data_IF_326857964194
#
_entry.id   IF_326857964194
#
_cell.length_a   1.000
_cell.length_b   1.000
_cell.length_c   1.000
_cell.angle_alpha   90.00
_cell.angle_beta   90.00
_cell.angle_gamma   90.00
#
_symmetry.space_group_name_H-M   'P 1'
#
loop_
_entity.id
_entity.type
_entity.pdbx_description
1 polymer ?
#
# COMPACT_ATOMS: atom_id res chain seq x y z
N UNK A 1 1.09 -2.59 14.43
CA UNK A 1 1.37 -2.51 12.75
C UNK A 1 0.07 -3.61 12.47
N UNK A 2 0.05 -3.07 11.08
CA UNK A 2 -1.13 -3.71 10.32
C UNK A 2 -0.16 -4.30 9.22
N UNK A 3 0.12 -5.96 9.10
CA UNK A 3 0.84 -6.53 8.47
C UNK A 3 0.15 -7.60 7.05
N UNK A 4 0.86 -6.69 5.91
CA UNK A 4 0.38 -7.14 4.73
C UNK A 4 1.08 -8.02 3.54
N UNK A 5 0.40 -8.57 2.98
CA UNK A 5 1.15 -9.12 1.83
C UNK A 5 0.61 -8.13 0.64
N UNK A 6 1.71 -8.79 -0.55
CA UNK A 6 1.93 -8.00 -1.84
C UNK A 6 2.76 -8.73 -2.54
N UNK A 7 2.56 -8.97 -3.90
CA UNK A 7 3.48 -9.67 -4.50
C UNK A 7 4.54 -10.89 -4.07
N UNK A 8 3.90 -11.80 -2.58
CA UNK A 8 4.44 -12.75 -2.09
C UNK A 8 5.59 -12.30 -0.93
N UNK A 9 5.63 -10.71 -1.06
CA UNK A 9 6.79 -9.68 -0.02
C UNK A 9 5.54 -9.17 1.17
N UNK A 10 6.49 -9.34 2.26
CA UNK A 10 6.24 -8.84 3.32
C UNK A 10 6.15 -7.18 3.70
N UNK A 11 4.92 -6.07 3.82
CA UNK A 11 5.16 -4.61 4.00
C UNK A 11 4.32 -4.87 4.87
N UNK A 12 4.01 -3.48 6.42
CA UNK A 12 3.71 -3.17 7.12
C UNK A 12 3.74 -1.65 6.88
N UNK A 13 2.24 -1.57 7.54
CA UNK A 13 1.88 -0.09 8.01
C UNK A 13 1.69 0.47 8.95
N UNK A 14 1.86 1.48 9.66
CA UNK A 14 1.43 1.66 10.79
C UNK A 14 -0.44 1.94 11.09
N UNK A 15 -0.59 1.14 11.97
CA UNK A 15 -2.23 1.34 12.33
C UNK A 15 -3.00 2.45 12.51
N UNK A 16 -2.09 3.40 12.93
CA UNK A 16 -2.95 4.36 12.98
C UNK A 16 -3.75 5.06 11.96
N UNK A 17 -2.52 4.74 10.51
CA UNK A 17 -2.77 5.18 9.29
C UNK A 17 -3.98 4.68 8.52
N UNK A 18 -4.49 2.74 9.34
CA UNK A 18 -5.32 2.08 8.95
C UNK A 18 -6.92 2.56 8.95
N UNK A 19 -7.61 3.19 8.19
CA UNK A 19 -9.20 2.96 8.64
C UNK A 19 -9.86 1.88 8.25
N UNK A 20 -9.80 0.88 7.93
CA UNK A 20 -10.70 -0.69 7.26
C UNK A 20 -9.88 -1.20 6.39
N UNK A 21 -10.26 -2.42 6.08
CA UNK A 21 -9.99 -3.25 5.17
C UNK A 21 -11.13 -4.16 4.51
N UNK A 22 -10.95 -4.34 3.40
CA UNK A 22 -12.39 -4.75 2.76
C UNK A 22 -12.18 -5.96 1.48
N UNK A 23 -13.13 -6.66 1.10
CA UNK A 23 -12.84 -7.60 0.02
C UNK A 23 -13.35 -6.66 -1.23
N UNK A 24 -12.69 -6.18 -2.25
CA UNK A 24 -12.72 -5.49 -3.39
C UNK A 24 -14.15 -6.33 -4.17
N UNK A 25 -15.19 -5.77 -4.87
CA UNK A 25 -16.18 -6.90 -5.45
C UNK A 25 -16.48 -6.16 -6.39
N UNK A 26 -16.41 -4.84 -6.61
CA UNK A 26 -16.82 -4.49 -8.35
C UNK A 26 -15.29 -3.12 -8.22
N UNK A 27 -14.84 -2.78 -9.50
CA UNK A 27 -14.33 -1.78 -9.54
C UNK A 27 -14.39 -1.33 -10.74
N UNK A 28 -14.46 -0.07 -11.09
CA UNK A 28 -14.50 0.84 -12.18
C UNK A 28 -13.28 0.82 -12.71
N UNK A 29 -13.44 0.98 -14.25
CA UNK A 29 -12.02 1.28 -14.38
C UNK A 29 -11.82 2.51 -14.82
N UNK A 30 -10.90 3.52 -14.49
CA UNK A 30 -11.00 4.99 -15.46
C UNK A 30 -9.74 5.04 -16.61
N UNK A 31 -10.54 5.21 -17.71
CA UNK A 31 -9.57 5.89 -18.70
C UNK A 31 -8.49 6.58 -18.58
N UNK A 32 -7.05 6.31 -18.86
CA UNK A 32 -6.16 7.24 -18.75
C UNK A 32 -5.68 7.99 -17.42
N UNK A 33 -5.90 6.15 -16.38
CA UNK A 33 -5.02 6.68 -15.29
C UNK A 33 -3.51 5.87 -15.45
N UNK A 34 -3.13 6.69 -14.73
CA UNK A 34 -1.58 5.92 -14.28
C UNK A 34 -1.67 4.46 -14.23
N UNK A 35 -0.49 3.73 -14.46
CA UNK A 35 -0.43 2.13 -14.00
C UNK A 35 -0.88 1.69 -12.91
N UNK A 36 0.06 2.57 -12.03
CA UNK A 36 -0.39 1.81 -10.21
C UNK A 36 -2.09 2.10 -9.83
N UNK A 37 -3.09 2.97 -10.61
CA UNK A 37 -4.38 3.64 -10.12
C UNK A 37 -4.96 2.24 -11.06
N UNK A 38 -5.89 1.24 -9.99
CA UNK A 38 -6.43 0.12 -10.81
C UNK A 38 -8.02 0.99 -11.14
N UNK A 39 -8.60 1.65 -10.37
CA UNK A 39 -9.73 2.46 -10.46
C UNK A 39 -10.39 3.07 -9.71
N UNK A 40 -11.59 2.65 -9.27
CA UNK A 40 -12.68 3.39 -8.13
C UNK A 40 -13.73 2.62 -7.98
N UNK A 41 -13.52 2.24 -6.18
CA UNK A 41 -14.50 1.27 -6.04
C UNK A 41 -15.67 2.25 -5.02
N UNK A 42 -16.62 1.78 -5.14
CA UNK A 42 -17.84 2.36 -4.25
C UNK A 42 -17.57 1.31 -2.74
N UNK A 43 -17.80 2.52 -1.31
CA UNK A 43 -17.50 1.43 -0.05
C UNK A 43 -18.47 2.26 0.96
N UNK A 44 -20.15 1.59 0.79
CA UNK A 44 -20.83 2.16 1.65
C UNK A 44 -21.10 3.76 1.40
N UNK A 45 -21.30 4.12 0.18
CA UNK A 45 -21.65 5.16 -0.69
C UNK A 45 -20.01 6.35 -0.51
N UNK A 46 -19.13 6.27 -0.18
CA UNK A 46 -18.21 6.68 -0.62
C UNK A 46 -17.34 5.93 -1.53
N UNK A 47 -16.49 6.96 -2.77
CA UNK A 47 -15.67 6.17 -3.58
C UNK A 47 -14.14 6.77 -3.24
N UNK A 48 -13.97 5.24 -3.36
CA UNK A 48 -12.33 4.81 -2.74
C UNK A 48 -11.44 4.37 -4.17
N UNK A 49 -10.41 5.09 -4.16
CA UNK A 49 -9.66 5.12 -5.17
C UNK A 49 -8.79 3.92 -5.37
N UNK A 50 -8.69 2.94 -5.81
CA UNK A 50 -7.54 2.05 -5.45
C UNK A 50 -6.22 1.87 -6.16
N UNK A 51 -5.77 1.57 -5.31
CA UNK A 51 -3.76 2.07 -5.79
C UNK A 51 -3.39 0.14 -5.79
N UNK A 52 -2.26 -0.05 -6.96
CA UNK A 52 -1.90 -1.19 -6.77
C UNK A 52 -0.42 -1.12 -6.47
N UNK A 53 0.11 -1.16 -5.26
CA UNK A 53 1.98 -0.80 -5.30
C UNK A 53 2.70 -1.54 -6.19
N UNK A 54 2.56 -2.74 -6.41
CA UNK A 54 3.52 -3.60 -6.85
C UNK A 54 4.57 -2.99 -7.55
N UNK A 55 4.01 -2.50 -9.04
CA UNK A 55 4.67 -1.90 -10.09
C UNK A 55 6.01 -0.61 -9.21
N UNK A 56 5.15 -0.12 -8.35
CA UNK A 56 6.06 1.46 -7.48
C UNK A 56 7.10 0.72 -6.49
N UNK A 57 7.14 -0.49 -6.10
CA UNK A 57 7.54 -1.09 -4.95
C UNK A 57 8.44 -1.57 -5.71
N UNK A 58 8.94 -1.85 -6.92
CA UNK A 58 9.57 -3.05 -7.63
C UNK A 58 8.84 -4.48 -7.86
N UNK A 59 7.78 -5.27 -7.20
CA UNK A 59 7.46 -6.27 -7.67
C UNK A 59 7.21 -6.54 -8.58
N UNK A 60 6.78 -7.69 -8.79
CA UNK A 60 6.77 -9.20 -9.77
C UNK A 60 4.65 -8.28 -10.45
N UNK A 61 4.48 -7.76 -11.68
CA UNK A 61 3.42 -8.01 -12.13
C UNK A 61 2.45 -9.04 -12.15
N UNK A 62 2.23 -9.93 -11.84
CA UNK A 62 1.67 -11.01 -12.50
C UNK A 62 0.31 -10.64 -12.22
N UNK A 63 -0.44 -11.76 -13.22
CA UNK A 63 -1.71 -11.58 -13.77
C UNK A 63 -2.47 -11.62 -12.23
N UNK A 64 -1.93 -12.04 -11.37
CA UNK A 64 -3.05 -12.55 -9.74
C UNK A 64 -3.54 -10.99 -9.50
N UNK A 65 -4.90 -11.53 -9.25
CA UNK A 65 -5.75 -10.53 -8.93
C UNK A 65 -5.76 -10.17 -7.00
N UNK A 66 -5.67 -8.82 -6.81
CA UNK A 66 -5.66 -8.45 -5.49
C UNK A 66 -6.60 -8.27 -4.89
N UNK A 67 -7.49 -9.64 -4.19
CA UNK A 67 -9.03 -9.31 -3.96
C UNK A 67 -9.18 -8.28 -2.64
N UNK A 68 -8.45 -8.04 -1.54
CA UNK A 68 -8.63 -6.97 -0.85
C UNK A 68 -7.71 -5.79 -0.20
N UNK A 69 -8.65 -4.73 -0.16
CA UNK A 69 -7.75 -3.53 -0.26
C UNK A 69 -7.78 -2.85 0.98
N UNK A 70 -6.74 -2.05 1.91
CA UNK A 70 -6.73 -1.46 3.21
C UNK A 70 -6.74 0.11 2.49
N UNK A 71 -7.99 0.61 3.20
CA UNK A 71 -7.91 1.77 3.06
C UNK A 71 -6.88 2.64 3.92
N UNK A 72 -5.82 3.36 3.59
CA UNK A 72 -5.20 4.46 4.43
C UNK A 72 -5.70 5.74 4.41
N UNK A 73 -4.97 6.76 5.16
CA UNK A 73 -5.07 7.59 5.33
C UNK A 73 -4.57 8.77 5.80
N UNK A 74 -4.08 10.03 5.14
CA UNK A 74 -3.19 10.97 5.47
C UNK A 74 -3.96 12.18 5.10
N UNK A 75 -4.05 12.75 6.46
CA UNK A 75 -4.89 14.28 6.06
C UNK A 75 -6.42 14.05 5.94
N UNK A 76 -7.15 14.52 5.50
CA UNK A 76 -8.53 14.28 4.61
C UNK A 76 -8.74 13.86 2.95
N UNK A 77 -7.42 12.81 3.14
CA UNK A 77 -7.50 12.08 2.13
C UNK A 77 -7.20 10.18 2.16
N UNK A 78 -7.75 9.87 1.15
CA UNK A 78 -7.95 8.30 1.53
C UNK A 78 -8.02 7.17 0.53
N UNK A 79 -7.15 6.14 0.39
CA UNK A 79 -6.72 5.77 -0.91
C UNK A 79 -6.73 3.98 -0.43
N UNK A 80 -7.68 3.49 -1.24
CA UNK A 80 -7.65 1.46 -1.18
C UNK A 80 -6.02 0.95 -1.26
N UNK A 81 -5.35 0.52 -0.44
CA UNK A 81 -4.10 -0.77 -1.57
C UNK A 81 -4.42 -1.62 -1.48
N UNK A 82 -4.58 -1.95 -2.54
CA UNK A 82 -4.81 -3.69 -3.06
C UNK A 82 -3.79 -4.50 -2.83
N UNK A 83 -4.01 -5.43 -2.39
CA UNK A 83 -3.19 -6.56 -1.26
C UNK A 83 -3.84 -8.16 -1.94
N UNK A 84 -3.00 -9.00 -1.14
CA UNK A 84 -3.30 -10.22 -1.63
C UNK A 84 -3.93 -10.79 -0.78
N UNK A 85 -4.24 -11.13 0.69
CA UNK A 85 -4.57 -11.89 1.46
C UNK A 85 -5.02 -10.66 2.74
N UNK A 86 -6.13 -11.05 3.42
CA UNK A 86 -6.25 -10.21 4.58
C UNK A 86 -5.72 -9.91 5.75
N UNK A 87 -5.05 -8.52 5.57
CA UNK A 87 -3.90 -8.15 6.85
C UNK A 87 -3.95 -8.67 8.09
N UNK A 88 -3.24 -8.61 8.61
CA UNK A 88 -3.27 -9.48 10.37
C UNK A 88 -2.58 -8.29 11.30
N UNK A 89 -2.81 -7.83 11.98
CA UNK A 89 -2.50 -6.89 13.31
C UNK A 89 -1.31 -7.27 14.12
N UNK A 90 -0.22 -7.12 13.93
CA UNK A 90 0.67 -7.41 14.85
C UNK A 90 1.78 -6.10 15.77
N UNK A 91 2.01 -6.15 16.85
CA UNK A 91 2.75 -5.55 17.08
C UNK A 91 4.12 -6.18 17.73
N UNK A 92 4.74 -5.28 17.08
CA UNK A 92 6.05 -5.08 16.48
C UNK A 92 7.04 -4.49 17.57
N UNK A 93 7.72 -5.05 18.62
CA UNK A 93 9.15 -4.27 19.70
C UNK A 93 10.08 -3.57 18.38
N UNK A 94 10.34 -2.27 18.84
CA UNK A 94 11.46 -1.58 18.16
C UNK A 94 12.75 -1.79 18.23
N UNK A 95 13.17 -2.87 18.71
CA UNK A 95 14.14 -3.79 18.54
C UNK A 95 14.06 -4.78 16.83
N UNK A 96 12.82 -4.42 16.66
CA UNK A 96 12.42 -5.58 15.38
C UNK A 96 12.16 -4.40 14.14
N UNK A 97 12.51 -3.29 14.42
CA UNK A 97 12.33 -2.48 13.33
C UNK A 97 13.71 -1.81 12.84
N UNK A 98 14.40 -2.02 11.71
CA UNK A 98 16.29 -1.61 11.51
C UNK A 98 15.19 -0.57 10.80
N UNK A 99 16.16 0.39 10.78
CA UNK A 99 16.36 1.44 9.42
C UNK A 99 16.40 1.40 8.35
N UNK A 100 15.70 2.12 7.09
CA UNK A 100 16.09 1.20 5.77
C UNK A 100 17.22 1.56 5.48
N UNK A 101 17.98 2.02 5.77
CA UNK A 101 19.70 2.37 4.89
C UNK A 101 20.67 1.30 5.58
N UNK A 102 19.84 0.68 6.71
CA UNK A 102 20.82 -0.45 7.46
C UNK A 102 20.17 -1.99 6.52
N UNK A 103 19.36 -1.90 5.77
CA UNK A 103 18.99 -3.04 5.41
C UNK A 103 18.95 -3.86 4.18
N UNK A 104 19.78 -2.60 3.87
CA UNK A 104 20.16 -3.75 2.23
C UNK A 104 19.65 -3.31 0.92
N UNK A 105 18.84 -4.17 0.09
CA UNK A 105 17.96 -3.79 -0.76
C UNK A 105 16.54 -3.97 -0.61
N UNK A 106 16.29 -4.41 0.09
CA UNK A 106 14.59 -4.60 1.12
C UNK A 106 14.35 -2.84 1.49
N UNK A 107 15.32 -2.10 2.42
CA UNK A 107 15.36 -0.88 2.96
C UNK A 107 15.65 0.14 1.83
N UNK A 108 15.64 -0.26 0.47
CA UNK A 108 16.07 0.42 -0.67
C UNK A 108 14.96 1.05 -1.81
N UNK A 109 13.85 0.11 -1.25
CA UNK A 109 12.71 0.74 -2.00
C UNK A 109 11.71 1.48 -1.77
N UNK A 110 10.94 2.20 -3.08
CA UNK A 110 10.44 3.67 -2.73
C UNK A 110 9.21 3.56 -1.66
N UNK A 111 9.08 4.55 -0.73
CA UNK A 111 8.11 4.58 -0.17
C UNK A 111 8.62 3.79 1.36
N UNK A 112 9.87 2.84 1.55
CA UNK A 112 10.04 2.13 2.63
C UNK A 112 11.10 2.90 3.71
N UNK A 113 10.71 3.32 4.94
CA UNK A 113 11.23 4.05 5.76
C UNK A 113 11.70 3.15 6.69
N UNK A 114 11.46 1.63 6.86
CA UNK A 114 12.18 1.13 7.78
C UNK A 114 11.56 -0.35 7.45
N UNK A 115 12.53 -1.50 7.94
CA UNK A 115 12.29 -2.53 7.56
C UNK A 115 12.38 -3.45 8.93
N UNK A 116 11.23 -4.22 8.72
CA UNK A 116 10.42 -4.94 10.22
C UNK A 116 11.16 -6.34 10.29
N UNK A 117 11.45 -6.85 11.10
CA UNK A 117 11.76 -8.46 11.34
C UNK A 117 10.27 -9.14 12.27
N UNK A 118 9.64 -9.71 11.15
CA UNK A 118 8.33 -10.84 11.85
C UNK A 118 9.06 -11.88 11.51
N UNK A 119 9.64 -12.46 12.56
CA UNK A 119 9.65 -14.12 12.95
C UNK A 119 10.80 -13.90 11.89
N UNK A 120 11.00 -14.94 11.16
CA UNK A 120 12.45 -15.20 10.17
C UNK A 120 12.11 -14.38 8.43
N UNK A 121 11.37 -13.72 8.38
CA UNK A 121 11.04 -12.62 7.36
C UNK A 121 10.94 -11.27 7.69
N UNK A 122 11.15 -11.00 6.60
CA UNK A 122 11.73 -9.29 6.30
C UNK A 122 10.75 -8.59 5.73
N UNK A 123 10.05 -7.20 6.35
CA UNK A 123 8.96 -6.54 5.72
C UNK A 123 9.53 -5.13 5.80
N UNK A 124 9.34 -4.38 4.42
CA UNK A 124 9.00 -2.95 4.37
C UNK A 124 7.84 -2.39 5.06
N UNK A 125 8.40 -1.36 6.04
CA UNK A 125 7.31 -0.39 6.77
C UNK A 125 7.23 0.43 5.30
N UNK A 126 5.80 0.96 5.44
CA UNK A 126 5.87 1.53 4.11
C UNK A 126 5.14 3.38 4.61
N UNK A 127 6.01 4.21 4.47
CA UNK A 127 5.34 5.52 4.63
C UNK A 127 4.41 6.05 3.91
N UNK A 128 3.23 6.25 4.79
CA UNK A 128 2.16 6.63 3.93
C UNK A 128 1.95 8.02 3.55
N UNK A 129 2.69 9.54 4.14
CA UNK A 129 3.11 10.58 3.28
C UNK A 129 3.38 9.91 2.36
N UNK A 130 4.37 9.41 2.33
CA UNK A 130 5.26 9.11 0.65
C UNK A 130 4.51 8.39 -0.08
N UNK A 131 3.39 7.78 0.07
CA UNK A 131 2.48 6.54 -0.54
C UNK A 131 1.83 7.66 -1.38
N UNK A 132 1.12 8.63 -0.47
CA UNK A 132 0.36 9.15 -1.08
C UNK A 132 1.35 10.65 -1.86
N UNK A 133 2.24 10.96 -2.05
CA UNK A 133 3.42 11.57 -2.52
C UNK A 133 3.45 10.87 -4.05
N UNK A 134 4.03 9.85 -4.02
CA UNK A 134 3.47 9.01 -5.46
C UNK A 134 2.34 8.98 -5.80
N UNK A 135 1.30 8.82 -5.35
CA UNK A 135 -0.10 8.61 -5.78
C UNK A 135 -0.59 10.39 -6.67
N UNK A 136 -0.30 11.51 -5.62
CA UNK A 136 -0.18 12.31 -6.30
C UNK A 136 0.58 12.89 -7.32
N UNK A 137 1.89 12.64 -7.47
CA UNK A 137 2.71 12.75 -8.39
C UNK A 137 2.06 12.12 -9.98
N UNK A 138 1.64 11.06 -9.61
CA UNK A 138 0.72 10.48 -10.96
C UNK A 138 -0.58 11.09 -11.41
N UNK A 139 -1.28 11.82 -10.12
CA UNK A 139 -2.34 12.71 -10.07
C UNK A 139 -2.15 14.05 -10.81
N UNK A 140 -1.00 14.43 -10.41
CA UNK A 140 -1.46 16.17 -10.73
C UNK A 140 -1.38 16.14 -12.10
N UNK A 141 -0.69 15.32 -12.73
CA UNK A 141 -1.20 15.13 -14.04
C UNK A 141 -2.46 15.10 -14.77
N UNK A 142 -3.25 14.57 -14.47
CA UNK A 142 -4.64 14.15 -14.61
C UNK A 142 -5.59 15.04 -13.93
N UNK A 143 -4.86 15.92 -12.81
CA UNK A 143 -6.51 16.58 -12.19
C UNK A 143 -5.87 17.97 -12.42
N UNK A 144 -5.85 18.20 -13.68
CA UNK A 144 -6.16 19.48 -14.24
C UNK A 144 -7.40 20.10 -14.91
N UNK A 145 -8.46 19.76 -13.80
CA UNK A 145 -9.74 20.23 -14.06
C UNK A 145 -10.62 21.22 -13.33
#
# INVERSE_FOLDING_TARGET
MCVLTLGGELFAIDLRHVSEVFEVEAVTVVPSMPGYLTGVTNLRGTVITLVDLRGSLGLSMSNTSLPFAVVIRHGARQVGVLVDHVPEIHTVPREHLLPAMQAGPAGARPCVSAVLRLDQRLGGVLEVPQVFAQVDGGSAAVSVV
#
